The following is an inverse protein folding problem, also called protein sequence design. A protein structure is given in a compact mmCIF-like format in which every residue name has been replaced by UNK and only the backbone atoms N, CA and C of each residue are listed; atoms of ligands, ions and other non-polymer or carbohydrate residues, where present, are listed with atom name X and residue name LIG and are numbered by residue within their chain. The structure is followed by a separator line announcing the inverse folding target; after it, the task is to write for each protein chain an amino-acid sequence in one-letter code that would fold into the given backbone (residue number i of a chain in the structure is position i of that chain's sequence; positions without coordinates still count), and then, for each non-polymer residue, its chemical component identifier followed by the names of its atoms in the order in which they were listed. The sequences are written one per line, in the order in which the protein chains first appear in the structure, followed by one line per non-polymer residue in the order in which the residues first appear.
data_IF_125896231096
#
_entry.id   IF_125896231096
#
_cell.length_a   1.000
_cell.length_b   1.000
_cell.length_c   1.000
_cell.angle_alpha   90.00
_cell.angle_beta   90.00
_cell.angle_gamma   90.00
#
_symmetry.space_group_name_H-M   'P 1'
#
loop_
_entity.id
_entity.type
_entity.pdbx_description
1 polymer ?
#
# COMPACT_ATOMS: atom_id res chain seq x y z
N UNK A 1 -16.77 -3.44 -17.16
CA UNK A 1 -15.13 -4.33 -17.79
C UNK A 1 -14.95 -5.42 -17.93
N UNK A 2 -14.51 -6.28 -19.27
CA UNK A 2 -15.14 -7.52 -19.41
C UNK A 2 -13.60 -8.67 -18.66
N UNK A 3 -13.59 -9.55 -17.88
CA UNK A 3 -13.19 -10.24 -16.92
C UNK A 3 -11.84 -11.32 -17.90
N UNK A 4 -10.83 -10.63 -18.10
CA UNK A 4 -9.40 -11.88 -18.83
C UNK A 4 -8.40 -11.81 -17.80
N UNK A 5 -7.75 -12.92 -18.41
CA UNK A 5 -5.95 -12.64 -17.63
C UNK A 5 -5.54 -11.98 -18.93
N UNK A 6 -5.24 -11.23 -18.84
CA UNK A 6 -4.08 -9.44 -19.47
C UNK A 6 -3.86 -8.79 -18.71
N UNK A 7 -3.02 -8.30 -19.00
CA UNK A 7 -2.11 -7.08 -18.12
C UNK A 7 -3.17 -5.68 -18.39
N UNK A 8 -4.03 -5.13 -17.81
CA UNK A 8 -4.48 -3.80 -18.45
C UNK A 8 -3.38 -3.00 -19.14
N UNK A 9 -3.76 -1.98 -20.06
CA UNK A 9 -3.55 -1.14 -20.76
C UNK A 9 -3.23 -0.04 -19.78
N UNK A 10 -2.10 1.28 -19.90
CA UNK A 10 -2.36 1.98 -18.94
C UNK A 10 -3.01 3.46 -18.98
N UNK A 11 -3.55 3.27 -20.04
CA UNK A 11 -5.01 4.17 -20.16
C UNK A 11 -6.46 3.63 -19.50
N UNK A 12 -6.50 2.11 -19.35
CA UNK A 12 -7.30 1.46 -19.16
C UNK A 12 -6.99 1.64 -17.49
N UNK A 13 -6.03 1.68 -16.99
CA UNK A 13 -5.88 1.72 -15.71
C UNK A 13 -5.59 3.15 -15.28
N UNK A 14 -5.64 3.76 -15.24
CA UNK A 14 -5.96 5.44 -15.34
C UNK A 14 -6.79 5.53 -15.19
N UNK A 15 -7.82 5.29 -15.85
CA UNK A 15 -9.32 5.62 -16.41
C UNK A 15 -9.62 4.83 -15.09
N UNK A 16 -9.56 3.76 -14.66
CA UNK A 16 -10.03 3.29 -13.39
C UNK A 16 -9.71 3.53 -12.14
N UNK A 17 -8.34 4.21 -12.53
CA UNK A 17 -7.82 4.77 -10.58
C UNK A 17 -9.18 6.29 -10.63
N UNK A 18 -9.20 6.86 -11.92
CA UNK A 18 -10.14 8.43 -11.77
C UNK A 18 -10.96 7.64 -10.90
N UNK A 19 -12.10 6.58 -11.44
CA UNK A 19 -13.24 6.54 -11.07
C UNK A 19 -13.35 6.19 -9.53
N UNK A 20 -12.28 5.49 -9.56
CA UNK A 20 -12.07 5.29 -7.70
C UNK A 20 -12.03 5.57 -6.91
N UNK A 21 -10.96 6.63 -7.03
CA UNK A 21 -10.67 8.51 -6.20
C UNK A 21 -11.74 8.53 -5.92
N UNK A 22 -12.50 8.71 -6.75
CA UNK A 22 -14.03 10.08 -7.21
C UNK A 22 -14.96 9.13 -5.81
N UNK A 23 -14.78 7.92 -5.48
CA UNK A 23 -15.47 7.31 -4.83
C UNK A 23 -16.07 7.73 -3.17
N UNK A 24 -15.03 8.40 -2.39
CA UNK A 24 -14.75 8.94 -0.84
C UNK A 24 -14.10 10.41 -1.09
N UNK A 25 -14.26 11.40 -0.01
CA UNK A 25 -13.82 12.45 0.25
C UNK A 25 -12.12 12.30 0.26
N UNK A 26 -11.55 11.53 0.57
CA UNK A 26 -9.79 11.39 0.61
C UNK A 26 -9.47 10.84 -0.61
N UNK A 27 -9.90 10.42 -1.67
CA UNK A 27 -9.42 10.41 -2.77
C UNK A 27 -9.17 11.38 -3.45
N UNK A 28 -9.68 12.70 -2.90
CA UNK A 28 -9.03 14.13 -3.66
C UNK A 28 -7.94 14.49 -3.06
N UNK A 29 -7.35 13.30 -1.92
CA UNK A 29 -5.91 13.95 -1.05
C UNK A 29 -4.87 13.82 -2.52
N UNK A 30 -3.96 15.47 -2.13
CA UNK A 30 -2.75 15.67 -3.03
C UNK A 30 -1.70 14.25 -2.69
N UNK A 31 -2.02 13.74 -1.47
CA UNK A 31 -0.96 12.35 -1.52
C UNK A 31 -1.32 11.48 -2.15
N UNK A 32 -2.50 10.91 -2.78
CA UNK A 32 -2.73 10.45 -3.39
C UNK A 32 -2.10 10.40 -5.06
N UNK A 33 -1.39 11.44 -5.47
CA UNK A 33 -0.70 11.86 -6.25
C UNK A 33 0.16 10.10 -6.58
N UNK A 34 0.25 9.38 -8.00
CA UNK A 34 1.08 8.55 -7.95
C UNK A 34 2.72 8.37 -7.84
N UNK A 35 3.09 9.51 -8.52
CA UNK A 35 4.29 10.33 -8.90
C UNK A 35 4.98 10.37 -7.13
N UNK A 36 4.18 11.40 -6.70
CA UNK A 36 4.41 11.82 -5.40
C UNK A 36 4.51 10.23 -4.34
N UNK A 37 3.65 9.55 -4.05
CA UNK A 37 3.51 8.31 -3.80
C UNK A 37 4.37 7.39 -3.93
N UNK A 38 4.85 7.46 -4.99
CA UNK A 38 6.11 6.51 -5.59
C UNK A 38 7.94 6.89 -5.02
N UNK A 39 7.60 8.77 -4.64
CA UNK A 39 8.71 9.11 -4.33
C UNK A 39 8.90 8.82 -2.71
N UNK A 40 7.33 8.93 -2.45
CA UNK A 40 7.48 8.40 -0.84
C UNK A 40 7.99 7.40 -0.31
N UNK A 41 7.42 6.22 -0.87
CA UNK A 41 7.39 4.87 -0.89
C UNK A 41 9.26 4.58 -0.61
N UNK A 42 9.49 5.24 -1.94
CA UNK A 42 11.15 5.14 -2.22
C UNK A 42 12.34 5.42 -1.11
N UNK A 43 11.39 6.59 -0.52
CA UNK A 43 12.53 7.07 0.88
C UNK A 43 12.49 6.80 2.17
N UNK A 44 11.55 5.37 2.46
CA UNK A 44 11.33 4.70 3.05
C UNK A 44 12.36 3.71 3.91
N UNK A 45 12.74 3.67 4.89
CA UNK A 45 13.81 2.96 5.48
C UNK A 45 13.74 1.47 4.86
N UNK A 46 14.67 0.50 4.22
CA UNK A 46 14.35 -0.57 3.66
C UNK A 46 14.07 -1.90 5.08
N UNK A 47 14.18 -1.83 6.37
CA UNK A 47 14.04 -2.18 7.35
C UNK A 47 12.19 -2.44 7.56
N UNK A 48 11.74 -1.18 7.28
CA UNK A 48 9.86 -0.63 6.65
C UNK A 48 9.53 -1.60 5.54
N UNK A 49 10.26 -1.83 4.44
CA UNK A 49 9.65 -2.53 3.47
C UNK A 49 9.11 -4.17 3.64
N UNK A 50 8.01 -4.42 3.51
CA UNK A 50 7.39 -5.54 4.30
C UNK A 50 7.92 -6.89 2.88
N UNK A 51 8.04 -6.38 1.38
CA UNK A 51 8.81 -7.37 0.90
C UNK A 51 10.40 -7.93 0.88
N UNK A 52 11.35 -6.69 1.46
CA UNK A 52 12.42 -7.01 1.98
C UNK A 52 12.29 -7.63 2.90
N UNK A 53 11.67 -7.56 4.08
CA UNK A 53 12.06 -8.64 5.50
C UNK A 53 11.05 -10.02 4.44
N UNK A 54 10.24 -9.98 4.36
CA UNK A 54 10.25 -11.68 3.68
C UNK A 54 11.12 -12.03 2.88
N UNK A 55 11.83 -11.19 1.80
CA UNK A 55 12.86 -11.60 1.28
C UNK A 55 14.19 -12.11 1.97
N UNK A 56 14.49 -11.32 3.02
CA UNK A 56 15.67 -11.90 3.96
C UNK A 56 15.14 -12.98 4.92
N UNK A 57 13.64 -13.07 5.48
CA UNK A 57 13.72 -13.61 6.29
C UNK A 57 13.17 -15.39 5.56
N UNK A 58 13.07 -15.12 3.88
CA UNK A 58 13.14 -16.64 3.26
C UNK A 58 14.44 -16.92 3.12
N UNK A 59 15.69 -16.29 2.83
CA UNK A 59 17.01 -16.42 2.80
C UNK A 59 17.85 -16.59 4.67
N UNK A 60 16.87 -16.57 5.19
CA UNK A 60 17.22 -16.70 6.33
C UNK A 60 16.80 -17.89 7.41
N UNK A 61 15.90 -18.78 6.23
CA UNK A 61 15.03 -19.93 6.85
C UNK A 61 14.24 -19.36 7.53
N UNK A 62 13.64 -17.99 8.11
CA UNK A 62 13.45 -17.41 9.80
C UNK A 62 11.97 -17.10 9.30
N UNK A 63 10.85 -17.90 10.16
CA UNK A 63 9.50 -17.50 10.01
C UNK A 63 9.48 -16.44 11.12
N UNK A 64 8.51 -15.56 10.88
CA UNK A 64 8.00 -14.55 10.94
C UNK A 64 6.53 -14.13 11.91
N UNK A 65 6.52 -13.76 12.59
CA UNK A 65 5.37 -13.80 13.40
C UNK A 65 4.57 -11.80 13.42
N UNK A 66 3.12 -12.18 12.91
CA UNK A 66 2.07 -11.12 12.42
C UNK A 66 1.21 -11.04 13.01
N UNK A 67 1.06 -10.14 14.11
CA UNK A 67 -0.68 -9.93 14.45
C UNK A 67 -1.64 -9.23 13.73
N UNK A 68 -3.16 -9.83 14.58
CA UNK A 68 -3.94 -8.60 13.70
C UNK A 68 -4.42 -7.87 15.23
N UNK A 69 -4.69 -6.29 14.68
CA UNK A 69 -5.05 -5.26 15.80
C UNK A 69 -4.90 -3.96 14.95
N UNK A 70 -6.71 -3.12 15.67
CA UNK A 70 -7.30 -2.43 15.14
C UNK A 70 -8.01 -1.45 16.36
N UNK A 71 -8.13 0.08 16.65
CA UNK A 71 -8.80 0.43 17.07
C UNK A 71 -9.43 1.98 16.12
N UNK A 72 -10.34 2.62 16.52
CA UNK A 72 -11.03 3.49 15.51
C UNK A 72 -10.05 4.48 15.41
N UNK A 73 -9.39 5.33 16.38
CA UNK A 73 -8.79 6.54 16.78
C UNK A 73 -7.23 6.42 16.05
N UNK A 74 -7.02 7.46 15.25
CA UNK A 74 -5.76 7.44 15.03
C UNK A 74 -4.35 7.35 16.26
N UNK A 75 -4.27 8.09 16.94
CA UNK A 75 -3.44 8.33 18.40
C UNK A 75 -4.04 6.54 18.78
N UNK A 76 -5.13 6.27 19.06
CA UNK A 76 -5.16 4.95 19.82
C UNK A 76 -4.51 3.39 18.85
N UNK A 77 -4.81 4.23 17.64
CA UNK A 77 -4.46 2.71 16.75
C UNK A 77 -2.49 3.04 16.98
N UNK A 78 -2.08 4.14 16.78
CA UNK A 78 -0.73 4.28 16.72
C UNK A 78 -0.10 4.06 17.86
N UNK A 79 -0.52 4.19 19.02
CA UNK A 79 -0.13 3.93 20.41
C UNK A 79 -0.64 1.96 20.46
N UNK A 80 -1.28 1.37 20.00
CA UNK A 80 -1.34 -0.06 19.97
C UNK A 80 -0.26 -1.07 18.99
N UNK A 81 0.01 -0.42 18.43
CA UNK A 81 1.24 -0.84 17.24
C UNK A 81 2.70 -0.54 17.61
N UNK A 82 2.92 0.22 18.42
CA UNK A 82 3.96 0.65 19.52
C UNK A 82 4.49 -0.53 20.23
#
# INVERSE_FOLDING_TARGET
MNLRNKKWTEAEFFRVRREVLSTWPTGSSPLLDLDKAADYLKSLPVEKNFAVALDTARQKQTTLVQPRAGVATIEGHIALLR
#
